data_IF_128853028942
#
_entry.id   IF_128853028942
#
_cell.length_a   1.000
_cell.length_b   1.000
_cell.length_c   1.000
_cell.angle_alpha   90.00
_cell.angle_beta   90.00
_cell.angle_gamma   90.00
#
_symmetry.space_group_name_H-M   'P 1'
#
loop_
_entity.id
_entity.type
_entity.pdbx_description
1 polymer ?
#
# COMPACT_ATOMS: atom_id res chain seq x y z
N UNK A 1 14.52 36.20 16.61
CA UNK A 1 15.22 34.90 15.83
C UNK A 1 14.58 35.25 14.30
N UNK A 2 15.38 34.69 13.31
CA UNK A 2 14.60 34.10 11.99
C UNK A 2 13.78 32.87 11.91
N UNK A 3 12.78 33.36 11.35
CA UNK A 3 11.85 32.38 11.09
C UNK A 3 12.63 31.08 10.93
N UNK A 4 12.02 29.60 11.03
CA UNK A 4 12.53 28.35 10.68
C UNK A 4 12.45 28.42 9.11
N UNK A 5 13.09 27.59 8.35
CA UNK A 5 13.93 27.42 7.28
C UNK A 5 13.50 26.28 6.59
N UNK A 6 13.68 24.55 7.71
CA UNK A 6 13.35 23.72 7.69
C UNK A 6 12.03 23.29 8.13
N UNK A 7 11.96 22.01 7.38
CA UNK A 7 10.22 21.71 7.75
C UNK A 7 10.30 20.70 9.23
N UNK A 8 9.86 20.55 10.15
CA UNK A 8 9.52 19.62 11.16
C UNK A 8 8.61 19.34 11.03
N UNK A 9 8.47 17.86 11.60
CA UNK A 9 7.11 17.02 11.83
C UNK A 9 5.92 17.68 12.84
N UNK A 10 4.77 17.72 12.63
CA UNK A 10 4.04 18.44 13.52
C UNK A 10 2.85 17.38 13.75
N UNK A 11 2.54 16.52 13.45
CA UNK A 11 1.33 15.70 14.00
C UNK A 11 1.81 13.85 13.45
N UNK A 12 1.21 14.01 15.28
CA UNK A 12 1.62 12.32 15.82
C UNK A 12 1.16 11.24 15.47
N UNK A 13 1.24 10.11 15.55
CA UNK A 13 0.95 8.88 15.40
C UNK A 13 -0.60 8.79 15.87
N UNK A 14 -1.52 8.08 14.84
CA UNK A 14 -3.11 8.33 15.04
C UNK A 14 -3.38 7.97 16.42
N UNK A 15 -2.93 6.74 17.13
CA UNK A 15 -3.01 6.35 18.53
C UNK A 15 -3.15 7.81 19.18
N UNK A 16 -2.05 8.47 19.32
CA UNK A 16 -1.73 9.37 20.08
C UNK A 16 -2.26 11.01 19.52
N UNK A 17 -2.33 10.88 18.19
CA UNK A 17 -3.42 12.22 18.08
C UNK A 17 -4.72 12.23 18.82
N UNK A 18 -5.03 10.83 18.69
CA UNK A 18 -6.56 10.81 19.46
C UNK A 18 -6.52 11.16 21.13
N UNK A 19 -5.58 11.03 21.57
CA UNK A 19 -5.61 11.18 23.12
C UNK A 19 -5.44 12.48 23.13
N UNK A 20 -4.91 13.71 22.47
CA UNK A 20 -4.60 15.04 22.34
C UNK A 20 -6.38 15.71 22.80
N UNK A 21 -6.12 16.91 23.52
CA UNK A 21 -7.11 17.85 24.08
C UNK A 21 -7.14 18.63 22.40
N UNK A 22 -8.07 18.44 21.64
CA UNK A 22 -9.04 19.40 20.06
C UNK A 22 -9.63 20.93 20.61
N UNK A 23 -9.63 21.20 22.09
CA UNK A 23 -10.14 22.30 22.15
C UNK A 23 -9.03 23.28 22.65
N UNK A 24 -7.93 22.35 23.33
CA UNK A 24 -6.71 23.41 23.61
C UNK A 24 -5.19 22.85 22.99
N UNK A 25 -4.51 23.89 23.11
CA UNK A 25 -2.76 23.14 22.86
C UNK A 25 -2.15 22.96 23.82
N UNK A 26 -2.55 22.94 25.18
CA UNK A 26 -1.86 22.42 26.82
C UNK A 26 -1.04 21.15 26.67
N UNK A 27 -1.85 20.08 25.99
CA UNK A 27 -1.25 18.70 26.01
C UNK A 27 -0.53 18.39 24.49
N UNK A 28 -0.19 19.44 23.44
CA UNK A 28 0.28 19.19 22.86
C UNK A 28 2.07 19.43 22.98
N UNK A 29 3.06 18.74 22.30
CA UNK A 29 4.42 18.68 22.33
C UNK A 29 5.09 19.73 22.44
N UNK A 30 5.35 20.58 23.09
CA UNK A 30 6.55 21.49 23.64
C UNK A 30 7.55 22.12 21.83
N UNK A 31 7.98 20.83 21.03
CA UNK A 31 8.52 21.27 20.13
C UNK A 31 7.83 21.39 19.05
N UNK A 32 6.65 21.36 18.89
CA UNK A 32 5.43 21.69 17.93
C UNK A 32 5.30 22.89 18.34
N UNK A 33 4.44 23.15 19.05
CA UNK A 33 4.20 24.80 19.76
C UNK A 33 5.26 26.00 19.73
N UNK A 34 6.61 25.29 20.28
CA UNK A 34 7.43 26.39 20.34
C UNK A 34 7.79 26.49 18.74
N UNK A 35 8.11 25.68 17.34
CA UNK A 35 8.03 25.81 16.57
C UNK A 35 6.97 26.63 15.53
N UNK A 36 5.77 26.49 16.19
CA UNK A 36 4.28 27.37 15.46
C UNK A 36 4.85 28.67 15.59
N UNK A 37 5.32 28.95 17.11
CA UNK A 37 5.41 30.22 17.32
C UNK A 37 6.13 31.09 17.14
N UNK A 38 7.57 30.30 16.82
CA UNK A 38 8.81 30.86 15.83
C UNK A 38 8.54 31.62 14.52
N UNK A 39 7.04 31.20 13.85
CA UNK A 39 6.99 32.07 12.48
C UNK A 39 6.34 33.33 12.99
N UNK A 40 6.15 34.67 12.11
CA UNK A 40 5.61 35.95 12.49
C UNK A 40 4.11 35.63 12.68
N UNK A 41 3.27 36.52 13.54
CA UNK A 41 2.14 36.50 13.64
C UNK A 41 1.07 36.40 12.21
N UNK A 42 1.65 37.40 11.07
CA UNK A 42 1.44 37.77 9.86
C UNK A 42 1.27 35.81 8.99
N UNK A 43 1.80 35.18 9.27
CA UNK A 43 1.98 33.80 8.60
C UNK A 43 0.70 33.02 9.35
N UNK A 44 0.24 33.30 11.03
CA UNK A 44 -0.90 32.60 11.30
C UNK A 44 -0.87 31.00 11.51
N UNK A 45 0.48 30.73 12.10
CA UNK A 45 0.86 29.72 12.11
C UNK A 45 0.18 28.39 12.74
N UNK A 46 -0.69 28.94 13.78
CA UNK A 46 -1.30 28.47 15.15
C UNK A 46 -2.44 27.68 14.73
N UNK A 47 -3.38 29.19 14.11
CA UNK A 47 -4.84 28.97 13.08
C UNK A 47 -4.05 27.58 12.09
N UNK A 48 -3.47 28.07 11.04
CA UNK A 48 -3.01 26.55 10.10
C UNK A 48 -3.10 25.03 11.08
N UNK A 49 -2.54 25.13 11.76
CA UNK A 49 -2.05 24.17 12.86
C UNK A 49 -3.38 23.35 13.20
N UNK A 50 -4.42 24.39 14.09
CA UNK A 50 -5.68 24.15 14.25
C UNK A 50 -6.73 23.66 13.07
N UNK A 51 -6.33 24.51 12.11
CA UNK A 51 -7.54 24.30 10.95
C UNK A 51 -7.30 22.47 10.69
N UNK A 52 -5.47 22.34 10.23
CA UNK A 52 -5.54 21.22 10.05
C UNK A 52 -5.37 19.91 10.91
N UNK A 53 -5.78 20.27 11.98
CA UNK A 53 -5.62 19.23 13.33
C UNK A 53 -7.83 19.54 13.71
N UNK A 54 -8.02 19.96 13.08
CA UNK A 54 -9.60 19.51 12.88
C UNK A 54 -10.07 18.79 12.11
N UNK A 55 -9.16 19.08 10.48
CA UNK A 55 -9.92 18.15 9.80
C UNK A 55 -8.95 17.08 9.88
N UNK A 56 -8.18 16.37 10.36
CA UNK A 56 -8.01 15.25 11.01
C UNK A 56 -8.51 14.56 11.92
N UNK A 57 -9.06 15.33 13.02
CA UNK A 57 -9.61 14.51 13.90
C UNK A 57 -11.02 14.40 12.91
N UNK A 58 -12.19 14.65 12.03
CA UNK A 58 -12.72 13.51 11.21
C UNK A 58 -12.48 12.41 10.82
N UNK A 59 -11.23 12.33 10.82
CA UNK A 59 -10.83 10.82 10.72
C UNK A 59 -10.38 9.56 11.64
N UNK A 60 -10.73 10.49 12.78
CA UNK A 60 -9.79 9.40 13.98
C UNK A 60 -10.93 7.82 14.34
N UNK A 61 -11.97 7.61 13.46
CA UNK A 61 -12.35 6.29 12.65
C UNK A 61 -11.69 5.26 12.02
N UNK A 62 -10.66 5.69 11.38
CA UNK A 62 -9.92 5.08 9.82
C UNK A 62 -8.38 5.12 9.98
N UNK A 63 -7.92 4.87 10.25
CA UNK A 63 -6.04 4.88 10.76
C UNK A 63 -5.37 4.89 9.35
N UNK A 64 -6.14 4.49 8.35
CA UNK A 64 -5.31 3.87 7.30
C UNK A 64 -5.38 5.68 6.54
N UNK A 65 -6.60 6.12 6.54
CA UNK A 65 -6.99 7.07 6.20
C UNK A 65 -6.43 8.45 6.67
N UNK A 66 -6.39 8.17 7.69
CA UNK A 66 -5.76 9.62 8.65
C UNK A 66 -4.48 9.86 8.42
N UNK A 67 -3.52 8.66 7.93
CA UNK A 67 -2.43 8.57 8.09
C UNK A 67 -1.69 9.04 6.25
N UNK A 68 -2.85 8.81 5.60
CA UNK A 68 -2.55 8.94 4.21
C UNK A 68 -2.94 10.54 4.63
N UNK A 69 -4.12 11.34 4.83
CA UNK A 69 -4.50 12.05 4.82
C UNK A 69 -3.69 13.57 5.78
N UNK A 70 -2.92 13.12 6.99
CA UNK A 70 -2.01 13.71 7.45
C UNK A 70 -0.88 13.94 6.64
N UNK A 71 -0.09 13.03 5.99
CA UNK A 71 1.32 12.97 5.06
C UNK A 71 0.86 14.44 3.95
N UNK A 72 -0.69 14.61 3.65
CA UNK A 72 -0.40 15.60 2.29
C UNK A 72 -1.22 17.08 3.01
N UNK A 73 -1.69 17.19 4.01
CA UNK A 73 -1.95 18.16 4.85
C UNK A 73 -0.94 18.86 5.61
N UNK A 74 -0.29 18.08 5.98
CA UNK A 74 1.35 18.48 6.94
C UNK A 74 2.50 19.13 6.18
N UNK A 75 2.07 18.34 4.58
CA UNK A 75 3.30 19.19 3.74
C UNK A 75 2.77 20.35 3.17
N UNK A 76 1.40 20.29 2.79
CA UNK A 76 0.86 21.59 2.37
C UNK A 76 1.40 22.78 3.62
N UNK A 77 0.57 22.34 4.97
CA UNK A 77 1.11 23.21 5.86
C UNK A 77 2.77 24.09 6.20
N UNK A 78 3.58 23.17 6.40
CA UNK A 78 4.83 23.13 6.04
C UNK A 78 4.97 24.29 4.93
N UNK A 79 4.61 23.67 3.96
CA UNK A 79 5.28 24.46 2.57
C UNK A 79 4.60 25.90 2.55
N UNK A 80 3.50 25.90 3.27
CA UNK A 80 3.16 27.12 3.39
C UNK A 80 3.33 28.20 4.49
N UNK A 81 4.28 27.91 5.75
CA UNK A 81 4.77 28.34 6.68
C UNK A 81 6.27 28.51 6.36
N UNK A 82 7.21 27.44 5.78
CA UNK A 82 9.23 27.59 5.06
C UNK A 82 9.21 27.81 3.76
N UNK A 83 8.15 28.19 2.77
CA UNK A 83 8.23 28.24 1.76
C UNK A 83 7.76 29.75 0.94
N UNK A 84 6.54 29.41 1.27
CA UNK A 84 5.07 30.59 0.19
C UNK A 84 5.41 31.93 1.24
N UNK A 85 5.36 31.17 2.51
CA UNK A 85 5.53 32.81 3.63
C UNK A 85 4.32 33.10 3.88
N UNK A 86 3.37 32.27 4.03
CA UNK A 86 1.72 32.97 3.76
C UNK A 86 0.55 31.81 4.37
N UNK A 87 -0.06 32.64 5.08
CA UNK A 87 -1.39 31.86 6.12
C UNK A 87 -1.85 31.17 5.05
N UNK A 88 -1.68 29.21 5.66
CA UNK A 88 -2.49 28.27 5.21
C UNK A 88 -3.95 28.49 4.54
N UNK A 89 -4.81 29.56 5.30
CA UNK A 89 -5.97 29.95 5.00
C UNK A 89 -6.45 30.99 4.04
N UNK A 90 -5.05 31.79 3.81
CA UNK A 90 -5.50 32.44 2.70
C UNK A 90 -4.94 31.74 1.65
N UNK A 91 -4.94 30.76 1.43
CA UNK A 91 -4.19 30.23 0.24
C UNK A 91 -4.92 30.39 -1.28
N UNK A 92 -4.62 31.26 -2.21
CA UNK A 92 -4.89 31.53 -3.47
C UNK A 92 -4.73 29.93 -4.67
N UNK A 93 -5.79 30.42 -5.76
CA UNK A 93 -5.29 29.36 -6.51
C UNK A 93 -3.82 29.11 -7.25
N UNK A 94 -2.91 30.71 -7.29
CA UNK A 94 -1.59 30.33 -7.35
C UNK A 94 -0.98 29.60 -6.23
N UNK A 95 -1.19 29.75 -4.82
CA UNK A 95 -0.40 29.03 -4.05
C UNK A 95 -0.47 27.44 -4.23
N UNK A 96 -2.17 27.34 -4.55
CA UNK A 96 -2.06 26.00 -4.51
C UNK A 96 -1.74 25.12 -5.85
N UNK A 97 -1.31 25.64 -6.98
CA UNK A 97 -0.36 25.27 -8.23
C UNK A 97 0.96 25.32 -8.16
N UNK A 98 1.10 26.24 -7.12
CA UNK A 98 2.91 26.47 -7.02
C UNK A 98 3.34 25.29 -6.18
N UNK A 99 2.19 25.05 -4.98
CA UNK A 99 2.10 24.11 -3.88
C UNK A 99 2.26 21.98 -5.08
N UNK A 100 1.80 22.08 -5.92
CA UNK A 100 1.61 21.14 -6.85
C UNK A 100 2.83 21.14 -7.52
N UNK A 101 3.46 21.99 -7.99
CA UNK A 101 4.62 22.13 -8.67
C UNK A 101 5.70 21.62 -7.59
N UNK A 102 5.78 22.40 -6.63
CA UNK A 102 6.35 22.10 -5.75
C UNK A 102 6.67 20.28 -5.21
N UNK A 103 5.91 19.97 -5.37
CA UNK A 103 5.38 18.61 -4.78
C UNK A 103 5.55 17.43 -6.07
N UNK A 104 5.86 17.92 -7.19
CA UNK A 104 6.62 17.40 -8.37
C UNK A 104 8.17 17.45 -8.29
N UNK A 105 8.75 18.68 -8.02
CA UNK A 105 10.10 18.44 -8.00
C UNK A 105 10.55 19.27 -6.47
N UNK A 106 10.13 18.78 -5.10
CA UNK A 106 10.50 19.23 -3.74
C UNK A 106 12.12 19.82 -3.52
N UNK A 107 12.40 20.57 -2.93
CA UNK A 107 13.80 20.51 -2.25
C UNK A 107 14.63 19.67 -2.05
N UNK A 108 15.99 19.75 -1.93
CA UNK A 108 16.64 18.60 -1.07
C UNK A 108 16.66 18.38 -0.27
N UNK A 109 16.31 19.19 0.63
CA UNK A 109 16.14 19.55 2.03
C UNK A 109 14.52 18.96 2.93
N UNK A 110 13.19 18.58 1.97
CA UNK A 110 12.47 18.27 1.97
C UNK A 110 12.33 16.57 1.40
N UNK A 111 13.42 15.66 0.96
CA UNK A 111 13.28 14.37 0.48
C UNK A 111 14.42 13.72 1.53
N UNK A 112 14.18 12.59 2.09
CA UNK A 112 14.20 11.81 2.63
C UNK A 112 14.59 10.38 1.92
N UNK A 113 16.15 9.25 2.29
CA UNK A 113 16.27 8.55 1.25
C UNK A 113 15.29 7.16 1.81
N UNK A 114 14.28 7.30 2.74
CA UNK A 114 13.58 6.37 3.31
C UNK A 114 12.00 7.11 3.89
N UNK A 115 11.20 6.41 4.48
CA UNK A 115 10.07 6.88 4.99
C UNK A 115 10.25 6.67 6.71
N UNK A 116 10.72 7.48 7.11
CA UNK A 116 10.71 7.53 8.09
C UNK A 116 9.30 7.80 9.59
N UNK A 117 10.05 7.55 11.32
CA UNK A 117 8.38 7.96 11.84
C UNK A 117 8.82 9.33 11.70
N UNK A 118 7.48 10.28 11.92
CA UNK A 118 7.96 11.37 12.31
C UNK A 118 8.28 11.75 13.98
N UNK A 119 8.39 11.25 14.89
CA UNK A 119 8.68 10.86 16.43
C UNK A 119 9.37 10.25 16.85
N UNK A 120 10.38 10.09 17.29
CA UNK A 120 10.98 8.69 18.08
C UNK A 120 10.88 8.91 19.58
N UNK A 121 10.32 7.64 20.01
CA UNK A 121 9.56 7.25 21.63
C UNK A 121 11.33 7.48 22.55
N UNK A 122 11.13 8.24 23.14
CA UNK A 122 11.98 7.99 24.58
C UNK A 122 11.66 7.12 26.01
N UNK A 123 12.09 6.08 25.84
CA UNK A 123 11.83 4.86 26.94
C UNK A 123 11.75 3.95 27.07
N UNK A 124 11.53 3.04 28.88
CA UNK A 124 12.36 2.11 28.50
C UNK A 124 11.96 0.60 27.44
N UNK A 125 12.23 -0.43 26.97
CA UNK A 125 11.58 -1.23 26.16
C UNK A 125 10.18 -1.89 26.46
N UNK A 126 9.34 -1.55 27.25
CA UNK A 126 8.10 -1.52 27.54
C UNK A 126 7.63 -0.22 27.39
N UNK A 127 6.42 -0.44 26.86
CA UNK A 127 6.16 1.29 26.53
C UNK A 127 5.14 1.40 27.93
N UNK A 128 5.86 2.49 28.51
CA UNK A 128 4.79 3.27 29.72
C UNK A 128 4.28 4.60 29.54
N UNK A 129 3.30 4.68 30.54
CA UNK A 129 2.90 6.35 30.12
C UNK A 129 3.92 7.72 30.71
N UNK A 130 4.50 7.19 31.38
CA UNK A 130 5.57 8.38 31.18
C UNK A 130 7.10 8.52 30.06
N UNK A 131 6.50 7.28 28.85
CA UNK A 131 7.30 7.73 27.74
C UNK A 131 7.15 8.91 27.24
N UNK A 132 8.57 9.28 26.66
CA UNK A 132 8.34 11.13 25.96
C UNK A 132 8.69 10.69 24.85
N UNK A 133 8.44 11.93 23.89
CA UNK A 133 8.51 11.37 22.35
C UNK A 133 9.04 12.68 21.62
N UNK A 134 10.42 12.56 20.87
CA UNK A 134 10.73 13.62 20.42
C UNK A 134 11.01 13.92 19.03
N UNK A 135 11.67 14.76 18.60
CA UNK A 135 11.68 15.16 17.04
C UNK A 135 12.47 13.97 16.22
N UNK A 136 12.28 13.47 15.45
CA UNK A 136 12.86 12.92 14.23
C UNK A 136 13.38 13.55 13.09
N UNK A 137 15.23 13.75 13.81
CA UNK A 137 15.82 14.46 12.85
C UNK A 137 15.66 14.15 11.22
N UNK A 138 15.58 12.55 11.30
CA UNK A 138 15.77 11.88 9.86
C UNK A 138 14.44 12.10 9.49
N UNK A 139 13.75 12.15 10.15
CA UNK A 139 12.51 12.84 9.09
C UNK A 139 12.52 13.83 8.48
N UNK A 140 11.91 13.28 6.59
CA UNK A 140 11.59 14.49 5.61
C UNK A 140 9.87 13.94 5.30
N UNK A 141 9.73 14.97 4.62
CA UNK A 141 7.93 15.19 4.26
C UNK A 141 8.09 14.36 3.13
N UNK A 142 8.72 14.02 2.08
CA UNK A 142 8.92 13.31 0.99
C UNK A 142 9.76 12.94 0.93
N UNK A 143 9.37 11.01 0.58
CA UNK A 143 10.36 9.69 0.86
C UNK A 143 10.89 9.43 -0.67
N UNK A 144 12.46 9.08 -0.91
CA UNK A 144 12.21 8.59 -1.94
C UNK A 144 13.03 7.12 -1.59
N UNK A 145 13.00 5.99 -1.47
CA UNK A 145 13.70 5.07 -1.47
C UNK A 145 13.70 4.28 -2.91
N UNK A 146 15.37 3.82 -3.36
CA UNK A 146 15.13 3.17 -4.02
C UNK A 146 14.83 2.32 -4.37
N UNK A 147 14.08 1.75 -5.92
CA UNK A 147 12.99 0.14 -5.59
C UNK A 147 13.54 -0.68 -5.34
N UNK A 148 12.43 -1.54 -5.03
CA UNK A 148 13.36 -2.99 -4.81
C UNK A 148 13.89 -3.66 -5.46
N UNK A 149 13.77 -3.69 -7.06
CA UNK A 149 14.58 -3.88 -8.25
C UNK A 149 16.05 -3.32 -7.83
N UNK A 150 16.52 -2.41 -7.75
CA UNK A 150 17.76 -1.62 -7.94
C UNK A 150 17.93 -1.93 -6.39
N UNK A 151 18.04 -2.32 -5.33
CA UNK A 151 17.96 -2.53 -4.09
C UNK A 151 18.91 -4.21 -4.34
N UNK A 152 18.40 -4.27 -5.00
CA UNK A 152 18.83 -5.86 -5.47
C UNK A 152 20.06 -6.16 -6.17
N UNK A 153 19.94 -5.83 -7.48
CA UNK A 153 20.94 -5.45 -8.69
C UNK A 153 21.95 -4.73 -7.98
N UNK A 154 21.78 -3.76 -6.90
CA UNK A 154 23.04 -3.33 -6.13
C UNK A 154 23.56 -3.92 -5.49
N UNK A 155 23.27 -5.15 -4.72
CA UNK A 155 23.17 -5.65 -3.44
C UNK A 155 24.32 -7.34 -4.79
N UNK A 156 23.26 -8.00 -5.76
CA UNK A 156 24.06 -8.82 -6.34
C UNK A 156 25.23 -8.48 -7.05
N UNK A 157 25.44 -6.81 -7.45
CA UNK A 157 26.30 -6.25 -8.32
C UNK A 157 27.58 -5.94 -7.50
N UNK A 158 27.09 -6.13 -6.19
CA UNK A 158 28.39 -5.36 -5.12
C UNK A 158 28.64 -4.21 -5.16
N UNK A 159 27.34 -2.87 -5.77
CA UNK A 159 27.75 -1.36 -6.40
C UNK A 159 26.84 -0.79 -5.49
N UNK A 160 26.75 0.55 -5.61
CA UNK A 160 26.20 1.44 -5.00
C UNK A 160 24.82 1.36 -5.48
N UNK A 161 23.98 1.74 -4.68
CA UNK A 161 22.29 2.45 -5.68
C UNK A 161 22.71 3.30 -6.24
N UNK A 162 22.07 3.56 -7.53
CA UNK A 162 21.97 4.16 -8.31
C UNK A 162 21.08 5.54 -7.97
N UNK A 163 21.55 6.62 -7.60
CA UNK A 163 21.13 7.67 -6.80
C UNK A 163 19.90 8.58 -8.04
N UNK A 164 18.76 8.25 -8.08
CA UNK A 164 17.53 8.45 -8.76
C UNK A 164 17.29 9.89 -8.07
N UNK A 165 16.82 10.81 -9.33
CA UNK A 165 16.17 12.16 -9.19
C UNK A 165 14.91 11.45 -8.17
N UNK A 166 13.96 12.79 -7.55
CA UNK A 166 13.06 12.33 -6.99
C UNK A 166 12.08 12.46 -7.87
N UNK A 167 11.21 11.11 -8.28
CA UNK A 167 10.16 10.93 -8.69
C UNK A 167 8.56 10.62 -7.82
N UNK A 168 7.70 11.64 -8.06
CA UNK A 168 6.61 11.26 -7.38
C UNK A 168 5.81 9.89 -8.06
N UNK A 169 5.51 9.57 -6.58
CA UNK A 169 4.95 7.75 -6.78
C UNK A 169 3.74 8.01 -7.93
N UNK A 170 3.33 7.15 -8.54
CA UNK A 170 1.86 6.86 -9.40
C UNK A 170 0.68 7.23 -8.89
N UNK A 171 -0.01 8.60 -8.88
CA UNK A 171 -1.19 9.09 -8.77
C UNK A 171 -1.20 9.74 -7.11
N UNK A 172 0.17 10.28 -7.07
CA UNK A 172 0.73 10.41 -5.61
C UNK A 172 0.53 12.65 -6.34
N UNK A 173 0.79 12.66 -6.91
CA UNK A 173 0.03 14.38 -7.44
C UNK A 173 -1.50 14.15 -7.19
N UNK A 174 -2.36 13.62 -7.83
CA UNK A 174 -3.81 13.29 -7.83
C UNK A 174 -4.38 13.34 -6.09
N UNK A 175 -3.65 12.41 -5.54
CA UNK A 175 -4.28 12.08 -4.06
C UNK A 175 -3.70 13.64 -3.66
N UNK A 176 -2.67 14.04 -3.56
CA UNK A 176 -2.53 15.22 -2.80
C UNK A 176 -3.48 16.31 -3.15
N UNK A 177 -3.76 16.53 -4.29
CA UNK A 177 -4.98 17.57 -5.28
C UNK A 177 -5.81 16.93 -4.35
N UNK A 178 -6.49 15.76 -4.64
CA UNK A 178 -7.45 15.62 -3.58
C UNK A 178 -7.90 15.65 -1.90
N UNK A 179 -6.90 15.26 -1.34
CA UNK A 179 -6.87 15.22 0.18
C UNK A 179 -6.54 16.81 0.29
N UNK A 180 -5.67 17.82 -0.78
CA UNK A 180 -5.85 19.01 -0.37
C UNK A 180 -6.99 19.59 -0.48
N UNK A 181 -7.90 19.37 -1.59
CA UNK A 181 -8.96 20.09 -1.69
C UNK A 181 -9.90 19.25 -0.71
N UNK A 182 -9.90 18.16 -0.36
CA UNK A 182 -11.06 17.95 1.07
C UNK A 182 -10.78 18.29 2.08
N UNK A 183 -9.70 18.74 2.28
CA UNK A 183 -9.21 19.64 3.44
C UNK A 183 -9.66 21.42 3.55
N UNK A 184 -9.54 21.54 2.11
CA UNK A 184 -10.37 23.66 2.58
C UNK A 184 -11.67 23.20 2.13
N UNK A 185 -12.24 22.09 1.25
CA UNK A 185 -13.41 21.93 1.78
C UNK A 185 -14.41 21.71 3.23
N UNK A 186 -13.19 20.82 4.01
CA UNK A 186 -13.88 20.93 5.50
C UNK A 186 -13.60 22.40 6.39
N UNK A 187 -11.96 22.99 5.87
CA UNK A 187 -12.13 24.40 6.54
C UNK A 187 -13.04 25.37 6.49
N UNK A 188 -13.53 25.35 5.16
CA UNK A 188 -14.93 25.98 4.67
C UNK A 188 -16.03 25.83 5.60
N UNK A 189 -16.51 24.79 5.31
CA UNK A 189 -18.02 23.84 6.25
C UNK A 189 -17.66 24.13 7.73
N UNK A 190 -16.12 24.41 8.54
CA UNK A 190 -15.96 24.58 9.84
C UNK A 190 -15.73 26.13 9.95
N UNK A 191 -16.44 27.07 9.16
CA UNK A 191 -15.72 28.38 8.86
C UNK A 191 -14.78 29.26 9.21
N UNK A 192 -13.48 28.20 8.78
CA UNK A 192 -12.13 28.73 8.72
C UNK A 192 -11.68 29.70 7.65
N UNK A 193 -11.77 29.45 6.87
CA UNK A 193 -11.56 29.99 5.25
C UNK A 193 -12.97 30.26 4.10
N UNK A 194 -13.64 31.33 3.64
CA UNK A 194 -13.88 31.07 2.49
C UNK A 194 -13.81 30.28 1.43
N UNK A 195 -12.87 30.63 0.64
CA UNK A 195 -12.72 29.49 -0.61
C UNK A 195 -12.01 28.25 -0.60
N UNK A 196 -11.86 27.47 -1.47
CA UNK A 196 -11.03 26.82 -1.63
C UNK A 196 -9.75 26.91 -2.70
N UNK A 197 -8.59 26.70 -3.02
CA UNK A 197 -7.63 27.11 -3.88
C UNK A 197 -7.68 26.13 -4.54
N UNK A 198 -7.53 24.48 -3.95
CA UNK A 198 -7.80 23.79 -5.18
C UNK A 198 -8.78 23.20 -5.97
N UNK A 199 -9.89 23.54 -5.54
CA UNK A 199 -11.11 23.40 -6.82
C UNK A 199 -11.19 24.75 -7.75
N UNK A 200 -10.25 25.60 -7.96
CA UNK A 200 -9.72 26.67 -8.67
C UNK A 200 -8.84 26.21 -9.66
N UNK A 201 -8.17 24.88 -9.38
CA UNK A 201 -7.32 24.44 -10.40
C UNK A 201 -7.99 23.76 -11.33
N UNK A 202 -7.56 24.06 -12.37
CA UNK A 202 -8.80 23.81 -14.25
C UNK A 202 -8.59 22.16 -13.91
N UNK A 203 -9.67 21.38 -14.62
CA UNK A 203 -9.82 19.72 -14.77
C UNK A 203 -8.77 19.19 -15.03
N UNK A 204 -8.57 20.43 -16.59
CA UNK A 204 -7.27 19.95 -17.57
C UNK A 204 -6.11 20.08 -17.08
N UNK A 205 -5.96 19.88 -15.72
CA UNK A 205 -4.25 20.73 -15.74
C UNK A 205 -3.43 19.46 -15.62
N UNK A 206 -2.29 19.53 -16.03
CA UNK A 206 -1.18 18.55 -16.20
C UNK A 206 -1.19 17.97 -14.90
N UNK A 207 -1.79 18.27 -13.81
CA UNK A 207 -1.76 17.25 -12.46
C UNK A 207 -2.68 16.74 -12.18
N UNK A 208 -4.07 16.29 -13.42
CA UNK A 208 -5.07 15.63 -13.35
C UNK A 208 -5.07 14.92 -14.26
N UNK A 209 -3.76 14.34 -15.26
CA UNK A 209 -3.90 13.70 -16.40
C UNK A 209 -3.24 12.72 -15.87
N UNK A 210 -3.96 11.60 -15.66
CA UNK A 210 -3.81 9.99 -16.02
C UNK A 210 -2.50 10.09 -16.70
N UNK A 211 -1.47 10.10 -16.45
CA UNK A 211 -0.44 9.43 -17.38
C UNK A 211 -0.88 7.78 -18.04
N UNK A 212 -0.95 8.10 -19.19
CA UNK A 212 -1.07 6.18 -19.71
C UNK A 212 -0.12 6.16 -20.04
N UNK A 213 1.04 6.42 -19.30
CA UNK A 213 2.06 5.83 -19.07
C UNK A 213 1.85 4.03 -18.79
N UNK A 214 2.43 3.19 -18.98
CA UNK A 214 2.48 1.75 -19.29
C UNK A 214 1.80 1.18 -17.55
N UNK A 215 0.68 0.57 -17.48
CA UNK A 215 0.54 0.29 -16.08
C UNK A 215 1.40 -0.88 -16.43
N UNK A 216 2.81 -0.81 -15.82
CA UNK A 216 3.53 -1.86 -15.86
C UNK A 216 2.87 -3.00 -15.22
N UNK A 217 2.09 -3.97 -15.17
CA UNK A 217 1.19 -4.99 -14.66
C UNK A 217 2.78 -5.26 -13.77
N UNK A 218 2.10 -5.18 -12.45
CA UNK A 218 2.90 -5.52 -11.32
C UNK A 218 2.59 -7.53 -11.44
N UNK A 219 2.84 -8.25 -12.65
CA UNK A 219 2.32 -9.54 -12.59
C UNK A 219 3.93 -10.17 -12.59
N UNK A 220 3.60 -11.39 -12.79
CA UNK A 220 4.58 -12.72 -12.99
C UNK A 220 4.39 -13.18 -14.02
N UNK A 221 5.45 -13.49 -14.98
CA UNK A 221 4.85 -14.22 -16.41
C UNK A 221 4.66 -16.04 -15.58
N UNK A 222 3.46 -16.67 -16.60
CA UNK A 222 3.73 -17.96 -16.21
C UNK A 222 4.91 -18.73 -15.73
N UNK A 223 6.15 -18.61 -16.43
CA UNK A 223 6.99 -19.80 -16.13
C UNK A 223 7.74 -19.05 -14.86
N UNK A 224 7.38 -17.39 -14.41
CA UNK A 224 8.34 -17.42 -13.19
C UNK A 224 6.99 -17.70 -11.99
N UNK A 225 5.80 -17.45 -12.14
CA UNK A 225 4.80 -18.40 -11.18
C UNK A 225 5.14 -19.64 -11.00
N UNK A 226 5.41 -20.71 -11.88
CA UNK A 226 6.00 -21.85 -11.78
C UNK A 226 7.02 -22.13 -11.14
N UNK A 227 8.00 -21.53 -11.22
CA UNK A 227 9.31 -21.39 -10.48
C UNK A 227 8.76 -20.89 -8.68
N UNK A 228 8.26 -19.98 -8.64
CA UNK A 228 7.78 -19.52 -7.38
C UNK A 228 6.89 -21.06 -6.30
N UNK A 229 6.29 -21.84 -7.15
CA UNK A 229 5.48 -22.67 -6.99
C UNK A 229 6.16 -23.59 -6.72
N UNK A 230 6.80 -24.40 -7.58
CA UNK A 230 7.80 -25.09 -7.44
C UNK A 230 8.94 -25.06 -6.36
N UNK A 231 9.10 -23.92 -6.60
CA UNK A 231 10.09 -23.54 -5.63
C UNK A 231 9.40 -23.69 -4.20
N UNK A 232 8.16 -23.20 -3.33
CA UNK A 232 7.88 -23.45 -2.15
C UNK A 232 7.81 -25.36 -2.10
N UNK A 233 7.30 -25.77 -2.87
CA UNK A 233 6.91 -27.65 -2.95
C UNK A 233 8.08 -27.86 -3.09
N UNK A 234 9.77 -27.72 -3.24
CA UNK A 234 10.83 -28.12 -2.83
C UNK A 234 11.59 -27.78 -1.31
N UNK A 235 11.02 -26.80 -1.17
CA UNK A 235 11.36 -26.22 -0.04
C UNK A 235 10.15 -26.63 1.24
N UNK A 236 9.09 -26.69 0.85
CA UNK A 236 8.41 -27.70 1.90
C UNK A 236 8.79 -29.38 1.68
N UNK A 237 9.17 -29.66 0.85
CA UNK A 237 9.62 -31.40 0.67
C UNK A 237 10.99 -31.36 0.86
N UNK A 238 11.87 -30.46 1.59
CA UNK A 238 13.13 -30.83 1.94
C UNK A 238 13.04 -30.60 3.34
N UNK A 239 12.26 -29.70 4.04
CA UNK A 239 11.91 -28.72 5.64
C UNK A 239 10.45 -28.78 5.73
N UNK A 240 9.74 -29.50 6.66
CA UNK A 240 8.60 -28.97 6.79
C UNK A 240 7.95 -28.00 7.47
N UNK A 241 9.37 -27.86 8.27
CA UNK A 241 8.54 -26.11 7.99
C UNK A 241 8.30 -24.97 7.67
N UNK A 242 8.57 -25.18 5.76
CA UNK A 242 7.94 -24.63 4.68
C UNK A 242 6.64 -24.93 4.54
N UNK A 243 5.63 -25.92 5.01
CA UNK A 243 4.52 -26.46 4.49
C UNK A 243 3.66 -25.41 4.90
N UNK A 244 3.83 -24.72 5.93
CA UNK A 244 3.00 -23.56 6.29
C UNK A 244 2.86 -22.26 4.70
N UNK A 245 4.85 -22.03 4.50
CA UNK A 245 4.94 -20.95 3.39
C UNK A 245 4.41 -21.65 2.13
N UNK A 246 4.53 -22.79 2.11
CA UNK A 246 3.58 -23.27 0.72
C UNK A 246 2.12 -22.97 0.90
N UNK A 247 1.75 -23.46 1.60
CA UNK A 247 0.30 -23.53 1.99
C UNK A 247 -0.37 -22.08 1.61
N UNK A 248 0.53 -20.90 2.30
CA UNK A 248 0.05 -19.44 2.23
C UNK A 248 0.43 -19.19 0.64
N UNK A 249 1.54 -19.06 0.38
CA UNK A 249 1.89 -19.09 -1.60
C UNK A 249 0.86 -19.46 -2.51
N UNK A 250 0.16 -20.78 -1.82
CA UNK A 250 -0.95 -21.35 -3.05
C UNK A 250 -2.70 -20.65 -2.51
N UNK A 251 -2.44 -20.58 -1.26
CA UNK A 251 -3.74 -20.03 -0.69
C UNK A 251 -3.98 -18.76 -1.75
N UNK A 252 -3.27 -17.58 -1.66
CA UNK A 252 -3.12 -16.53 -1.99
C UNK A 252 -3.48 -16.73 -3.32
N UNK A 253 -2.63 -17.18 -3.92
CA UNK A 253 -2.86 -17.65 -5.30
C UNK A 253 -4.24 -17.81 -6.20
N UNK A 254 -4.80 -19.10 -5.56
CA UNK A 254 -5.59 -19.67 -5.42
C UNK A 254 -7.10 -18.76 -5.96
N UNK A 255 -6.65 -17.93 -4.64
CA UNK A 255 -7.93 -17.42 -4.35
C UNK A 255 -8.04 -15.74 -4.51
N UNK A 256 -7.26 -15.22 -4.84
CA UNK A 256 -6.96 -13.67 -5.32
C UNK A 256 -6.80 -12.66 -3.65
N UNK A 257 -5.96 -13.65 -2.66
CA UNK A 257 -6.66 -12.87 -1.62
C UNK A 257 -5.89 -11.77 -1.35
N UNK A 258 -5.79 -10.74 -0.24
CA UNK A 258 -5.36 -9.85 0.38
C UNK A 258 -5.30 -10.32 1.48
N UNK A 259 -3.75 -9.54 2.04
CA UNK A 259 -3.15 -10.32 3.39
C UNK A 259 -4.00 -10.72 4.33
N UNK A 260 -4.75 -9.40 4.44
CA UNK A 260 -5.79 -9.03 5.59
C UNK A 260 -6.81 -10.08 5.49
N UNK A 261 -7.33 -10.60 4.30
CA UNK A 261 -8.48 -11.89 3.70
C UNK A 261 -7.57 -12.93 4.31
N UNK A 262 -6.14 -13.56 5.20
CA UNK A 262 -5.31 -14.09 5.77
C UNK A 262 -5.40 -14.06 6.74
N UNK A 263 -4.69 -13.14 7.07
CA UNK A 263 -4.68 -12.45 8.85
C UNK A 263 -5.69 -12.19 9.50
N UNK A 264 -6.81 -11.89 8.79
CA UNK A 264 -7.86 -11.39 9.91
C UNK A 264 -7.79 -9.74 10.12
N UNK A 265 -9.15 -9.78 10.51
CA UNK A 265 -8.95 -8.10 11.18
C UNK A 265 -9.68 -8.04 12.64
N UNK A 266 -9.61 -7.21 13.36
CA UNK A 266 -9.99 -7.38 15.09
C UNK A 266 -11.45 -7.70 14.93
N UNK A 267 -12.52 -7.52 14.23
CA UNK A 267 -13.98 -8.03 13.72
C UNK A 267 -13.66 -9.67 13.57
N UNK A 268 -13.00 -10.21 12.74
CA UNK A 268 -12.94 -11.52 12.51
C UNK A 268 -11.38 -12.37 12.22
N UNK A 269 -11.65 -13.40 12.68
CA UNK A 269 -10.26 -14.49 12.96
C UNK A 269 -10.68 -15.17 11.59
N UNK A 270 -9.64 -15.74 10.38
CA UNK A 270 -9.92 -16.62 9.92
C UNK A 270 -10.05 -18.44 10.29
N UNK A 271 -10.66 -19.25 9.95
CA UNK A 271 -10.73 -20.11 10.51
C UNK A 271 -10.62 -21.23 8.93
N UNK A 272 -10.24 -22.79 9.73
CA UNK A 272 -10.97 -23.91 8.56
C UNK A 272 -12.05 -23.53 8.37
N UNK A 273 -13.05 -23.56 9.32
CA UNK A 273 -14.70 -23.87 9.01
C UNK A 273 -15.26 -22.14 7.95
N UNK A 274 -14.53 -21.47 7.41
CA UNK A 274 -14.80 -20.44 6.35
C UNK A 274 -14.21 -21.07 5.13
N UNK A 275 -14.09 -22.22 4.57
CA UNK A 275 -13.56 -23.12 4.08
C UNK A 275 -14.67 -24.23 4.19
N UNK A 276 -16.16 -24.25 2.84
CA UNK A 276 -17.19 -24.67 2.60
C UNK A 276 -17.36 -25.08 1.38
N UNK A 277 -17.25 -26.36 1.14
CA UNK A 277 -18.34 -27.00 0.27
C UNK A 277 -20.01 -27.11 0.13
N UNK A 278 -20.48 -26.70 -0.69
CA UNK A 278 -21.96 -26.14 -0.60
C UNK A 278 -22.26 -27.67 -1.40
N UNK A 279 -23.78 -27.86 -1.52
CA UNK A 279 -24.58 -29.15 -1.64
C UNK A 279 -23.83 -29.44 -3.22
N UNK A 280 -23.73 -28.92 -3.99
CA UNK A 280 -23.22 -29.06 -5.36
C UNK A 280 -21.68 -29.11 -5.87
N UNK A 281 -21.15 -29.46 -4.81
CA UNK A 281 -19.83 -29.77 -4.10
C UNK A 281 -18.94 -28.78 -5.04
N UNK A 282 -19.05 -27.34 -4.86
CA UNK A 282 -18.59 -26.23 -5.05
C UNK A 282 -17.43 -25.64 -3.85
N UNK A 283 -16.39 -25.49 -3.77
CA UNK A 283 -15.92 -24.86 -2.72
C UNK A 283 -15.86 -23.30 -2.55
N UNK A 284 -16.20 -23.16 -0.96
CA UNK A 284 -16.43 -21.54 -1.05
C UNK A 284 -15.17 -21.30 0.65
N UNK A 285 -14.46 -19.88 -0.29
CA UNK A 285 -14.18 -19.22 1.07
C UNK A 285 -15.18 -18.20 1.80
N UNK A 286 -15.22 -17.88 2.52
CA UNK A 286 -16.09 -16.80 3.37
C UNK A 286 -15.08 -16.06 3.93
N UNK A 287 -15.27 -15.16 3.88
CA UNK A 287 -14.24 -13.54 4.56
C UNK A 287 -14.78 -12.16 4.70
N UNK A 288 -14.86 -12.32 6.03
CA UNK A 288 -15.57 -9.85 6.39
C UNK A 288 -14.17 -9.44 6.26
N UNK A 289 -14.81 -8.12 5.17
CA UNK A 289 -13.57 -7.80 4.65
C UNK A 289 -14.23 -5.77 5.45
N UNK A 290 -13.30 -5.12 5.05
CA UNK A 290 -13.10 -3.32 5.24
C UNK A 290 -14.88 -3.21 5.65
N UNK A 291 -15.01 -2.53 6.90
CA UNK A 291 -16.44 -2.10 6.96
C UNK A 291 -17.41 -3.31 7.20
N UNK A 292 -16.94 -4.72 7.80
CA UNK A 292 -17.51 -5.60 8.14
C UNK A 292 -18.55 -5.93 7.08
N UNK A 293 -18.20 -6.10 6.27
CA UNK A 293 -18.79 -6.56 5.03
C UNK A 293 -18.49 -7.97 4.59
N UNK A 294 -19.53 -9.05 4.34
CA UNK A 294 -19.27 -10.39 4.74
C UNK A 294 -18.84 -10.54 2.88
N UNK A 295 -18.37 -11.83 2.59
CA UNK A 295 -18.47 -12.01 1.42
C UNK A 295 -18.10 -13.57 1.10
N UNK A 296 -17.90 -14.27 -0.14
CA UNK A 296 -17.39 -15.54 -0.17
C UNK A 296 -16.50 -15.30 -1.66
N UNK A 297 -15.33 -16.15 -1.84
CA UNK A 297 -14.65 -16.08 -2.48
C UNK A 297 -14.83 -17.82 -2.99
N UNK A 298 -14.75 -18.11 -4.46
CA UNK A 298 -14.76 -19.45 -5.26
C UNK A 298 -13.33 -19.83 -5.26
N UNK A 299 -13.55 -21.08 -4.84
CA UNK A 299 -12.27 -22.10 -4.52
C UNK A 299 -11.52 -23.31 -5.35
N UNK A 300 -10.85 -23.11 -6.20
CA UNK A 300 -10.11 -24.06 -7.16
C UNK A 300 -10.14 -25.24 -6.60
N UNK A 301 -10.60 -26.31 -7.27
CA UNK A 301 -10.56 -28.40 -6.24
C UNK A 301 -9.19 -28.43 -6.50
N UNK A 302 -8.56 -28.08 -7.93
CA UNK A 302 -7.12 -28.31 -7.61
C UNK A 302 -6.21 -27.62 -6.44
N UNK A 303 -6.35 -26.36 -6.04
CA UNK A 303 -5.95 -26.30 -4.40
C UNK A 303 -6.64 -27.02 -3.38
N UNK A 304 -7.94 -27.71 -3.39
CA UNK A 304 -8.33 -27.90 -2.50
C UNK A 304 -7.81 -29.34 -2.16
N UNK A 305 -7.46 -30.03 -3.27
CA UNK A 305 -6.67 -31.70 -3.75
C UNK A 305 -5.12 -31.31 -3.09
N UNK A 306 -4.61 -30.46 -3.69
CA UNK A 306 -2.92 -30.60 -3.54
C UNK A 306 -2.56 -29.72 -2.41
N UNK A 307 -3.09 -28.60 -2.21
CA UNK A 307 -2.45 -27.92 -0.78
C UNK A 307 -3.44 -27.77 0.57
N UNK A 308 -5.19 -28.17 0.15
CA UNK A 308 -5.56 -27.45 1.53
C UNK A 308 -5.50 -29.15 2.23
N UNK A 309 -5.70 -30.32 1.62
CA UNK A 309 -5.21 -31.46 1.93
C UNK A 309 -4.14 -31.70 2.82
N UNK A 310 -3.11 -31.40 1.95
CA UNK A 310 -1.77 -31.73 2.21
C UNK A 310 -1.44 -30.68 3.77
N UNK A 311 -1.52 -29.59 3.68
CA UNK A 311 -1.44 -29.26 5.01
C UNK A 311 -2.13 -28.95 6.17
N UNK A 312 -3.76 -29.57 5.95
CA UNK A 312 -4.44 -30.42 6.88
C UNK A 312 -3.96 -31.35 7.70
N UNK A 313 -3.36 -32.47 6.70
CA UNK A 313 -2.47 -33.74 7.29
C UNK A 313 -1.31 -33.42 7.70
N UNK A 314 -0.68 -32.42 7.14
CA UNK A 314 0.68 -32.28 7.89
C UNK A 314 0.54 -31.51 9.31
N UNK A 315 -0.96 -30.94 9.57
CA UNK A 315 -1.16 -30.63 10.91
C UNK A 315 -1.98 -31.32 11.98
N UNK A 316 -2.15 -32.96 11.31
CA UNK A 316 -2.23 -33.62 11.70
C UNK A 316 -4.08 -34.08 12.20
N UNK A 317 -4.76 -33.01 10.71
CA UNK A 317 -5.93 -33.00 10.85
C UNK A 317 -6.86 -34.04 9.60
N UNK A 318 -8.24 -33.83 9.58
CA UNK A 318 -8.69 -34.20 8.41
C UNK A 318 -8.59 -33.97 7.36
N UNK A 319 -8.31 -34.48 6.32
CA UNK A 319 -8.00 -33.79 4.95
C UNK A 319 -8.82 -33.20 4.70
N UNK A 320 -10.28 -32.78 5.22
CA UNK A 320 -11.03 -31.60 4.76
C UNK A 320 -11.47 -31.22 5.76
N UNK A 321 -11.81 -29.83 5.99
CA UNK A 321 -12.59 -29.35 6.89
C UNK A 321 -13.76 -29.61 7.66
N UNK A 322 -14.28 -29.54 9.10
CA UNK A 322 -15.48 -29.95 9.61
C UNK A 322 -15.80 -28.42 9.26
N UNK A 323 -17.39 -28.82 9.47
CA UNK A 323 -18.27 -27.79 9.35
C UNK A 323 -18.26 -26.77 10.55
N UNK A 324 -17.85 -25.50 10.10
CA UNK A 324 -17.93 -24.84 10.88
C UNK A 324 -16.61 -24.75 12.31
N UNK A 325 -15.73 -25.55 11.66
CA UNK A 325 -14.79 -25.80 12.91
C UNK A 325 -14.08 -24.50 13.04
N UNK A 326 -13.47 -24.47 14.30
CA UNK A 326 -12.91 -23.42 15.13
C UNK A 326 -11.21 -23.20 14.69
N UNK A 327 -10.89 -24.43 14.26
CA UNK A 327 -9.35 -24.37 13.93
C UNK A 327 -8.48 -22.99 13.12
N UNK A 328 -7.71 -22.47 13.09
CA UNK A 328 -7.59 -21.71 13.03
C UNK A 328 -6.71 -21.83 11.23
N UNK A 329 -7.02 -20.75 10.47
CA UNK A 329 -6.74 -21.20 9.19
C UNK A 329 -4.87 -21.30 8.94
N UNK A 330 -4.55 -20.15 9.61
CA UNK A 330 -2.99 -20.69 9.66
C UNK A 330 -2.74 -20.36 11.11
N UNK A 331 -1.24 -21.22 11.70
CA UNK A 331 -0.93 -21.18 13.36
C UNK A 331 0.42 -20.71 13.28
N UNK A 332 0.79 -19.88 13.99
CA UNK A 332 2.71 -20.16 14.29
C UNK A 332 3.22 -21.28 13.98
N UNK A 333 4.42 -21.79 14.06
CA UNK A 333 5.26 -23.17 14.75
C UNK A 333 5.02 -23.30 16.44
N UNK A 334 4.37 -22.60 16.85
CA UNK A 334 4.31 -22.91 18.22
C UNK A 334 2.40 -23.27 18.68
N UNK A 335 2.13 -23.03 17.24
CA UNK A 335 0.26 -23.59 17.26
C UNK A 335 -0.43 -22.29 17.47
N UNK A 336 -0.08 -21.24 18.09
CA UNK A 336 -0.16 -19.87 18.16
C UNK A 336 -1.57 -19.33 16.83
N UNK A 337 -2.99 -19.26 16.83
CA UNK A 337 -3.53 -18.68 16.05
C UNK A 337 -2.77 -17.36 15.08
N UNK A 338 -3.26 -17.24 13.44
CA UNK A 338 -2.87 -16.17 12.56
C UNK A 338 -1.25 -16.33 12.93
N UNK A 339 -0.99 -15.25 12.10
CA UNK A 339 0.60 -14.42 11.45
C UNK A 339 0.44 -12.94 11.33
N UNK A 340 1.26 -11.86 11.69
CA UNK A 340 1.08 -10.58 11.53
C UNK A 340 1.48 -10.85 9.95
N UNK A 341 0.62 -9.52 9.23
CA UNK A 341 0.41 -9.30 7.67
C UNK A 341 2.22 -8.93 7.20
N UNK A 342 3.40 -8.54 8.40
CA UNK A 342 4.35 -8.53 8.01
C UNK A 342 5.00 -9.68 7.84
N UNK A 343 4.74 -10.78 9.17
CA UNK A 343 5.58 -12.20 8.51
C UNK A 343 5.00 -12.82 7.57
N UNK A 344 4.26 -12.61 7.54
CA UNK A 344 3.10 -13.40 5.59
C UNK A 344 4.34 -12.86 4.72
N UNK A 345 4.48 -11.39 4.64
CA UNK A 345 5.63 -10.42 3.89
C UNK A 345 7.12 -11.45 3.75
N UNK A 346 7.60 -11.51 4.65
CA UNK A 346 8.32 -12.00 4.67
C UNK A 346 8.65 -13.13 4.45
N UNK A 347 8.05 -14.26 4.90
CA UNK A 347 7.52 -15.69 3.74
C UNK A 347 7.65 -15.95 2.59
N UNK A 348 6.57 -14.84 2.08
CA UNK A 348 6.66 -15.09 0.86
C UNK A 348 8.01 -14.24 0.19
N UNK A 349 8.43 -13.16 0.61
CA UNK A 349 9.57 -12.78 0.14
C UNK A 349 10.73 -14.01 0.02
N UNK A 350 11.10 -14.68 1.03
CA UNK A 350 12.29 -16.03 1.23
C UNK A 350 11.74 -16.92 -0.27
N UNK A 351 10.66 -17.07 -0.67
CA UNK A 351 10.18 -18.03 -1.40
C UNK A 351 10.56 -17.39 -2.79
N UNK A 352 10.27 -15.56 -3.51
CA UNK A 352 10.78 -15.22 -4.16
C UNK A 352 12.04 -15.09 -4.65
N UNK A 353 12.85 -14.98 -3.21
CA UNK A 353 14.53 -14.72 -3.26
C UNK A 353 15.36 -16.03 -3.77
N UNK A 354 14.21 -17.33 -3.25
CA UNK A 354 14.99 -18.60 -3.89
C UNK A 354 14.63 -18.67 -4.11
N UNK A 355 12.89 -18.59 -5.50
CA UNK A 355 12.64 -18.74 -6.79
C UNK A 355 13.86 -18.17 -7.65
N UNK A 356 14.12 -16.78 -7.48
CA UNK A 356 14.60 -16.13 -7.99
C UNK A 356 16.46 -16.33 -8.50
N UNK A 357 17.15 -16.97 -7.23
CA UNK A 357 18.40 -17.36 -7.05
C UNK A 357 18.10 -19.22 -7.91
N UNK A 358 17.38 -19.72 -7.58
CA UNK A 358 17.12 -20.82 -8.48
C UNK A 358 17.03 -20.44 -10.36
N UNK A 359 16.16 -19.78 -10.52
CA UNK A 359 16.38 -19.24 -12.12
C UNK A 359 17.62 -18.43 -12.51
N UNK A 360 18.62 -17.89 -11.42
CA UNK A 360 20.25 -17.57 -11.67
C UNK A 360 20.94 -18.91 -12.11
N UNK A 361 20.65 -19.59 -11.52
CA UNK A 361 21.70 -20.69 -11.25
C UNK A 361 21.01 -21.73 -12.77
N UNK A 362 20.27 -21.50 -12.87
CA UNK A 362 19.53 -22.56 -14.33
C UNK A 362 20.09 -21.84 -15.41
N UNK A 363 20.44 -20.37 -15.40
CA UNK A 363 20.96 -19.53 -16.48
C UNK A 363 19.70 -18.74 -17.52
N UNK A 364 18.66 -18.71 -16.53
CA UNK A 364 17.78 -17.79 -17.46
C UNK A 364 18.45 -16.26 -17.54
N UNK A 365 17.89 -15.36 -18.49
CA UNK A 365 18.45 -14.17 -19.11
C UNK A 365 17.71 -13.00 -17.70
N UNK A 366 18.68 -12.22 -17.46
CA UNK A 366 18.12 -10.82 -16.71
C UNK A 366 16.70 -10.50 -16.71
N UNK A 367 16.40 -10.20 -18.58
CA UNK A 367 14.99 -10.25 -18.53
C UNK A 367 14.22 -11.25 -18.29
N UNK A 368 13.98 -12.32 -18.19
CA UNK A 368 13.30 -13.73 -17.51
C UNK A 368 13.56 -13.38 -16.31
N UNK A 369 14.31 -12.77 -15.53
CA UNK A 369 14.10 -12.71 -14.31
C UNK A 369 13.48 -11.03 -13.68
N UNK A 370 13.70 -10.36 -14.51
CA UNK A 370 13.68 -8.65 -13.58
C UNK A 370 12.16 -8.89 -13.07
N UNK A 371 11.29 -8.96 -13.52
CA UNK A 371 9.78 -9.07 -12.58
C UNK A 371 9.60 -9.58 -11.26
N UNK A 372 10.16 -11.06 -11.45
CA UNK A 372 10.61 -12.01 -10.18
C UNK A 372 11.37 -11.09 -9.13
N UNK A 373 12.45 -10.30 -9.40
CA UNK A 373 13.35 -9.33 -8.96
C UNK A 373 12.93 -8.03 -7.90
N UNK A 374 11.78 -7.47 -8.49
CA UNK A 374 10.86 -6.48 -8.26
C UNK A 374 9.47 -6.92 -7.60
N UNK A 375 9.17 -8.34 -7.77
CA UNK A 375 8.45 -9.01 -7.48
C UNK A 375 7.60 -8.37 -5.69
N UNK A 376 6.26 -8.63 -5.97
CA UNK A 376 5.75 -8.23 -4.16
C UNK A 376 4.91 -9.27 -3.61
N UNK A 377 4.42 -9.67 -2.23
CA UNK A 377 3.31 -10.42 -2.37
C UNK A 377 2.10 -9.96 -3.23
N UNK A 378 1.58 -8.48 -3.19
CA UNK A 378 0.65 -7.78 -4.13
C UNK A 378 0.63 -8.32 -4.92
N UNK A 379 1.58 -8.67 -5.96
CA UNK A 379 1.25 -9.13 -7.30
C UNK A 379 1.26 -10.61 -7.19
N UNK A 380 0.63 -11.16 -6.63
CA UNK A 380 0.64 -13.12 -6.68
C UNK A 380 -0.92 -12.76 -6.85
N UNK A 381 -1.74 -11.90 -6.16
CA UNK A 381 -3.57 -11.29 -6.15
C UNK A 381 -3.28 -11.04 -8.10
N UNK A 382 -2.57 -10.01 -8.32
CA UNK A 382 -2.93 -9.29 -9.87
C UNK A 382 -2.47 -10.39 -10.41
N UNK A 383 -1.26 -11.20 -10.69
CA UNK A 383 -1.26 -12.33 -11.50
C UNK A 383 -2.18 -13.15 -11.66
N UNK A 384 -2.38 -13.87 -10.63
CA UNK A 384 -3.84 -15.12 -10.31
C UNK A 384 -4.76 -14.50 -11.04
N UNK A 385 -5.35 -13.05 -10.83
CA UNK A 385 -6.31 -12.30 -11.34
C UNK A 385 -5.96 -12.59 -13.08
N UNK A 386 -4.89 -12.18 -13.44
CA UNK A 386 -4.60 -11.80 -14.93
C UNK A 386 -4.40 -13.36 -15.69
N UNK A 387 -4.20 -14.26 -14.88
CA UNK A 387 -4.03 -15.24 -15.74
C UNK A 387 -5.40 -15.89 -15.88
N UNK A 388 -6.48 -15.55 -14.99
CA UNK A 388 -7.99 -16.26 -15.21
C UNK A 388 -8.90 -15.87 -15.95
N UNK A 389 -8.35 -14.55 -16.01
CA UNK A 389 -9.08 -12.95 -16.69
C UNK A 389 -9.44 -13.70 -18.08
N UNK A 390 -8.83 -14.13 -18.98
CA UNK A 390 -9.22 -14.92 -20.23
C UNK A 390 -10.58 -15.89 -20.08
N UNK A 391 -10.57 -16.95 -18.85
CA UNK A 391 -11.13 -17.65 -19.01
C UNK A 391 -12.70 -17.33 -18.08
N UNK A 392 -12.46 -16.48 -17.35
CA UNK A 392 -13.36 -15.97 -16.50
C UNK A 392 -14.37 -14.90 -16.70
N UNK A 393 -15.78 -15.46 -17.00
CA UNK A 393 -16.87 -14.36 -16.58
C UNK A 393 -16.40 -12.77 -15.88
N UNK A 394 -16.20 -11.22 -16.32
CA UNK A 394 -15.62 -10.49 -15.36
C UNK A 394 -16.38 -10.21 -14.37
N UNK A 395 -17.66 -10.16 -14.40
CA UNK A 395 -18.59 -10.17 -13.28
C UNK A 395 -18.13 -11.03 -12.00
N UNK A 396 -17.74 -12.63 -12.30
CA UNK A 396 -17.48 -13.70 -11.10
C UNK A 396 -16.17 -13.12 -10.70
N UNK A 397 -15.42 -12.79 -11.52
CA UNK A 397 -13.61 -12.31 -10.97
C UNK A 397 -14.27 -10.60 -10.46
N UNK A 398 -14.59 -10.31 -10.51
CA UNK A 398 -15.09 -8.61 -9.93
C UNK A 398 -15.43 -9.19 -8.86
N UNK A 399 -16.00 -10.32 -8.28
CA UNK A 399 -16.95 -10.82 -7.04
C UNK A 399 -15.85 -11.40 -5.97
N UNK A 400 -15.51 -12.11 -6.86
CA UNK A 400 -13.97 -12.80 -5.96
C UNK A 400 -12.91 -12.00 -5.63
N UNK A 401 -12.54 -10.86 -6.34
CA UNK A 401 -11.79 -9.76 -6.06
C UNK A 401 -11.99 -9.12 -5.19
N UNK A 402 -13.34 -8.97 -5.01
CA UNK A 402 -13.69 -8.00 -4.09
C UNK A 402 -13.68 -6.67 -4.01
N UNK A 403 -14.15 -6.59 -5.52
CA UNK A 403 -13.81 -5.13 -6.25
C UNK A 403 -15.08 -3.78 -6.47
N UNK A 404 -14.73 -2.71 -5.51
CA UNK A 404 -16.61 -2.20 -5.47
C UNK A 404 -16.69 -2.16 -7.08
N UNK A 405 -16.19 -1.47 -7.86
CA UNK A 405 -16.53 -1.23 -9.22
C UNK A 405 -15.70 -2.43 -10.15
N UNK A 406 -16.90 -2.50 -11.07
CA UNK A 406 -16.73 -3.42 -12.35
C UNK A 406 -15.44 -3.12 -13.11
N UNK A 407 -15.60 -1.32 -13.02
CA UNK A 407 -14.52 -0.70 -14.20
C UNK A 407 -13.29 -1.01 -13.29
N UNK A 408 -12.90 -1.09 -12.12
CA UNK A 408 -11.86 -1.51 -11.58
C UNK A 408 -10.86 -2.81 -12.31
N UNK A 409 -11.62 -4.08 -12.27
CA UNK A 409 -11.75 -4.88 -12.77
C UNK A 409 -11.31 -5.11 -14.26
N UNK A 410 -12.03 -4.32 -15.00
CA UNK A 410 -12.24 -4.42 -16.43
C UNK A 410 -10.59 -3.88 -16.78
N UNK A 411 -10.35 -2.42 -16.08
CA UNK A 411 -9.44 -1.54 -16.47
C UNK A 411 -8.34 -1.93 -16.25
N UNK A 412 -7.88 -3.18 -15.35
CA UNK A 412 -6.91 -4.01 -14.83
C UNK A 412 -6.45 -5.06 -15.41
N UNK A 413 -7.50 -5.83 -15.57
CA UNK A 413 -7.29 -7.17 -16.39
C UNK A 413 -7.89 -7.59 -17.56
N UNK A 414 -8.53 -6.43 -18.30
CA UNK A 414 -9.53 -7.09 -19.66
C UNK A 414 -8.65 -6.27 -20.54
N UNK A 415 -7.82 -5.95 -20.74
CA UNK A 415 -7.02 -5.05 -21.75
C UNK A 415 -6.31 -5.96 -22.28
N UNK A 416 -7.54 -7.10 -23.11
CA UNK A 416 -6.77 -7.45 -24.21
C UNK A 416 -7.48 -6.77 -25.53
N UNK A 417 -7.96 -5.98 -25.31
CA UNK A 417 -7.75 -4.86 -26.59
C UNK A 417 -6.15 -4.28 -26.96
N UNK A 418 -5.42 -4.15 -26.16
CA UNK A 418 -4.16 -3.58 -26.63
C UNK A 418 -2.81 -4.67 -27.01
N UNK A 419 -2.97 -6.00 -26.59
CA UNK A 419 -2.27 -6.96 -27.41
C UNK A 419 -3.40 -7.07 -28.68
N UNK A 420 -4.18 -7.21 -29.14
CA UNK A 420 -4.91 -7.52 -30.38
C UNK A 420 -4.99 -6.22 -30.95
N UNK A 421 -4.86 -5.19 -30.46
CA UNK A 421 -4.38 -4.12 -31.60
C UNK A 421 -3.13 -4.34 -31.86
N UNK A 422 -2.00 -4.65 -30.89
CA UNK A 422 -0.37 -4.90 -31.26
C UNK A 422 -0.60 -5.94 -32.20
N UNK A 423 -1.31 -6.82 -32.55
CA UNK A 423 -1.55 -8.10 -33.00
C UNK A 423 -1.60 -7.76 -34.77
N UNK A 424 -3.03 -7.01 -34.52
CA UNK A 424 -4.02 -6.69 -35.88
C UNK A 424 -2.84 -5.64 -36.72
N UNK A 425 -1.75 -4.82 -35.98
CA UNK A 425 -0.53 -3.48 -36.99
C UNK A 425 0.41 -4.93 -37.08
N UNK A 426 0.82 -5.59 -35.94
CA UNK A 426 2.26 -6.07 -36.44
C UNK A 426 2.35 -7.14 -37.59
N UNK A 427 1.37 -7.34 -38.11
CA UNK A 427 1.83 -8.11 -39.65
C UNK A 427 1.32 -7.02 -41.01
N UNK A 428 0.81 -5.95 -40.63
CA UNK A 428 0.65 -5.11 -41.99
C UNK A 428 1.51 -4.28 -42.51
N UNK A 429 2.08 -4.27 -43.88
CA UNK A 429 2.95 -4.18 -44.74
C UNK A 429 2.89 -2.62 -44.62
N UNK A 430 4.36 -2.00 -44.27
CA UNK A 430 4.32 -0.62 -44.44
C UNK A 430 4.26 0.07 -45.93
N UNK A 431 4.36 -0.71 -47.17
CA UNK A 431 4.41 -0.60 -48.85
C UNK A 431 3.78 -1.19 -49.55
N UNK A 432 2.82 -1.33 -50.63
CA UNK A 432 1.84 -2.24 -51.52
C UNK A 432 0.69 -1.93 -50.46
N UNK A 433 -0.05 -1.66 -49.80
CA UNK A 433 -1.68 -2.19 -49.86
C UNK A 433 -2.01 -3.08 -51.11
N UNK A 434 -2.02 -3.77 -51.20
CA UNK A 434 -2.57 -4.23 -52.22
C UNK A 434 -4.59 -4.40 -52.13
#
# INVERSE_FOLDING_TARGET
MPAPSTPQPLFETYARFGELNFSSLKQELPAVTDYLMAFPAEIQALEGYRAVRSFLKSYAGNESTFNSYRTHVERLLLWTLTKAQVPLLDMRRTHAEAFLEFCLAPDPAWIGPVVKSRFTRLGARKKLATDTFVLNENWKPFGQCASKEERKRAAEESRPLLQEHYKPAQGSIAQIFAVCGSFFQHAIDEGFCEHNPFRAVKQKSKYKQRTTGDQDTRILTSLQWDFVLETAEQMAAQDDRYERTLFIVATIFAMYLRVSDLVGRDNWTPSMGDLRQDGAGNWWYHVVGKGNKAGKISVRDDYVENYLKRWRVHQGLSPLPGFRETTPLIATQRGRAGLSDRHIRVLLQEVFDRALGRMQAEGWSDEDVARLRAASLHWLRHTSATFDAPHRDMKDLQVDLRHNSLSTTQNVYYNSEDEKRAYSIKRLPMKERG
#
